data_IF_189054872741
#
_entry.id   IF_189054872741
#
_cell.length_a   1.000
_cell.length_b   1.000
_cell.length_c   1.000
_cell.angle_alpha   90.00
_cell.angle_beta   90.00
_cell.angle_gamma   90.00
#
_symmetry.space_group_name_H-M   'P 1'
#
loop_
_entity.id
_entity.type
_entity.pdbx_description
1 polymer ?
#
# COMPACT_ATOMS: atom_id res chain seq x y z
N UNK A 1 28.18 -2.11 16.46
CA UNK A 1 26.50 -1.99 17.09
C UNK A 1 25.99 -1.26 15.60
N UNK A 2 25.45 -1.94 14.96
CA UNK A 2 24.19 -1.25 14.08
C UNK A 2 23.57 0.19 14.45
N UNK A 3 23.63 1.27 14.52
CA UNK A 3 23.06 2.07 14.37
C UNK A 3 21.50 2.85 13.78
N UNK A 4 21.05 2.12 13.02
CA UNK A 4 19.61 2.10 12.76
C UNK A 4 18.63 0.97 12.75
N UNK A 5 17.73 1.54 13.01
CA UNK A 5 16.46 0.56 12.82
C UNK A 5 16.31 -0.96 12.01
N UNK A 6 15.62 -1.65 12.89
CA UNK A 6 15.59 -3.06 11.64
C UNK A 6 14.35 -2.90 11.63
N UNK A 7 13.20 -3.83 10.53
CA UNK A 7 11.90 -4.31 9.86
C UNK A 7 11.80 -5.46 10.30
N UNK A 8 12.85 -6.61 10.88
CA UNK A 8 12.96 -7.84 11.43
C UNK A 8 11.41 -8.26 11.85
N UNK A 9 10.32 -9.45 11.63
CA UNK A 9 10.71 -10.29 10.83
C UNK A 9 10.06 -9.96 9.31
N UNK A 10 10.08 -8.77 9.17
CA UNK A 10 9.71 -8.30 7.76
C UNK A 10 10.90 -8.09 6.66
N UNK A 11 10.68 -8.68 5.49
CA UNK A 11 11.46 -8.41 4.14
C UNK A 11 11.65 -6.84 3.99
N UNK A 12 12.71 -6.45 3.13
CA UNK A 12 13.33 -5.38 3.02
C UNK A 12 13.29 -3.78 3.63
N UNK A 13 13.39 -2.92 3.34
CA UNK A 13 13.81 -1.67 4.54
C UNK A 13 13.12 -0.76 3.82
N UNK A 14 13.53 0.80 4.29
CA UNK A 14 13.16 1.69 3.06
C UNK A 14 13.68 2.17 1.74
N UNK A 15 12.48 2.50 1.19
CA UNK A 15 12.55 2.33 0.01
C UNK A 15 12.28 1.60 -0.92
N UNK A 16 12.53 0.50 -0.43
CA UNK A 16 11.77 -0.68 -1.12
C UNK A 16 10.44 -1.39 -0.83
N UNK A 17 9.25 -2.01 -1.52
CA UNK A 17 8.17 -2.32 -1.56
C UNK A 17 7.40 -3.14 -1.13
N UNK A 18 8.71 -4.15 -0.19
CA UNK A 18 8.28 -5.56 0.45
C UNK A 18 7.80 -4.62 1.73
N UNK A 19 7.54 -5.61 2.89
CA UNK A 19 6.39 -5.33 4.03
C UNK A 19 7.42 -4.41 5.00
N UNK A 20 8.56 -4.87 4.65
CA UNK A 20 9.57 -3.85 6.09
C UNK A 20 9.88 -2.37 5.71
N UNK A 21 9.64 -2.24 4.36
CA UNK A 21 9.48 -1.17 3.62
C UNK A 21 8.27 0.39 4.12
N UNK A 22 6.89 -0.58 4.00
CA UNK A 22 6.08 0.43 4.54
C UNK A 22 5.04 -0.23 5.38
N UNK A 23 4.84 -1.39 5.86
CA UNK A 23 4.63 -1.60 7.20
C UNK A 23 5.15 -1.18 8.26
N UNK A 24 4.44 -0.45 9.10
CA UNK A 24 4.76 0.86 10.07
C UNK A 24 4.38 0.29 11.85
N UNK A 25 4.67 0.10 12.82
CA UNK A 25 4.30 -0.07 14.00
C UNK A 25 3.14 1.17 14.09
N UNK A 26 1.48 0.88 14.53
CA UNK A 26 0.91 1.75 14.68
C UNK A 26 -0.14 1.75 16.12
N UNK A 27 -0.38 2.37 17.05
CA UNK A 27 -0.56 2.93 18.03
C UNK A 27 -1.76 3.82 17.85
N UNK A 28 -2.73 3.54 18.52
CA UNK A 28 -4.44 4.75 18.86
C UNK A 28 -4.70 4.45 19.92
N UNK A 29 -4.40 5.82 20.63
CA UNK A 29 -5.23 5.66 22.11
C UNK A 29 -6.34 6.42 22.18
N UNK A 30 -7.29 6.14 22.57
CA UNK A 30 -8.79 6.97 22.89
C UNK A 30 -9.28 6.53 24.07
N UNK A 31 -9.62 6.82 25.39
CA UNK A 31 -9.91 6.46 26.48
C UNK A 31 -11.71 6.83 26.38
N UNK A 32 -12.34 5.48 26.62
CA UNK A 32 -13.38 5.18 26.46
C UNK A 32 -14.04 5.05 25.63
N UNK A 33 -13.25 5.17 24.19
CA UNK A 33 -13.83 4.85 23.10
C UNK A 33 -13.45 3.68 21.83
N UNK A 34 -11.66 3.89 22.57
CA UNK A 34 -11.22 2.36 21.88
C UNK A 34 -11.44 1.36 23.16
N UNK A 35 -11.22 -0.24 22.91
CA UNK A 35 -11.04 -0.75 23.74
C UNK A 35 -9.65 -1.39 24.35
N UNK A 36 -9.81 -0.78 25.20
CA UNK A 36 -7.83 -1.35 25.94
C UNK A 36 -7.33 -2.69 25.82
N UNK A 37 -6.22 -2.26 25.28
CA UNK A 37 -5.50 -3.46 24.60
C UNK A 37 -6.07 -4.91 23.67
N UNK A 38 -7.00 -3.91 22.89
CA UNK A 38 -7.35 -4.41 21.32
C UNK A 38 -6.24 -4.38 20.35
N UNK A 39 -6.42 -5.19 19.47
CA UNK A 39 -5.69 -5.69 18.02
C UNK A 39 -6.34 -5.74 17.07
N UNK A 40 -6.26 -4.96 16.12
CA UNK A 40 -6.43 -5.48 14.54
C UNK A 40 -5.62 -5.37 13.63
N UNK A 41 -5.84 -6.78 12.27
CA UNK A 41 -4.81 -6.73 11.31
C UNK A 41 -5.81 -6.41 10.37
N UNK A 42 -6.71 -5.60 10.10
CA UNK A 42 -7.64 -4.60 9.22
C UNK A 42 -6.12 -3.79 8.45
N UNK A 43 -6.12 -3.84 7.53
CA UNK A 43 -5.40 -2.85 5.95
C UNK A 43 -5.71 -1.83 6.78
N UNK A 44 -5.26 -0.24 7.19
CA UNK A 44 -4.68 0.58 7.27
C UNK A 44 -4.17 1.71 7.29
N UNK A 45 -3.85 2.77 6.70
CA UNK A 45 -3.09 3.87 6.05
C UNK A 45 -2.97 4.91 6.43
N UNK A 46 -1.75 5.38 6.37
CA UNK A 46 -1.59 7.28 6.93
C UNK A 46 -2.67 8.01 6.36
N UNK A 47 -2.92 7.49 5.08
CA UNK A 47 -4.00 8.50 3.97
C UNK A 47 -4.91 8.50 4.33
N UNK A 48 -5.37 7.61 5.86
CA UNK A 48 -7.00 7.29 6.18
C UNK A 48 -6.85 8.28 7.19
N UNK A 49 -6.06 8.59 8.02
CA UNK A 49 -5.39 9.76 9.27
C UNK A 49 -7.11 11.02 8.48
N UNK A 50 -6.81 11.48 7.14
CA UNK A 50 -7.21 12.60 6.82
C UNK A 50 -8.59 12.57 7.29
N UNK A 51 -9.55 11.64 6.25
CA UNK A 51 -11.11 11.41 6.48
C UNK A 51 -10.99 10.79 7.84
N UNK A 52 -10.67 10.33 8.59
CA UNK A 52 -11.12 9.54 10.00
C UNK A 52 -10.83 10.93 10.88
N UNK A 53 -10.07 11.84 10.86
CA UNK A 53 -9.96 12.67 11.86
C UNK A 53 -10.73 14.10 11.41
N UNK A 54 -10.99 14.24 10.51
CA UNK A 54 -12.03 14.96 9.72
C UNK A 54 -13.61 14.41 10.14
N UNK A 55 -13.76 13.27 10.21
CA UNK A 55 -15.12 13.04 10.66
C UNK A 55 -15.02 12.75 12.19
N UNK A 56 -14.37 12.39 12.94
CA UNK A 56 -14.08 12.63 14.27
C UNK A 56 -14.29 13.92 15.21
N UNK A 57 -13.54 15.06 13.88
CA UNK A 57 -13.83 16.66 14.40
C UNK A 57 -15.36 17.10 14.06
N UNK A 58 -15.82 16.23 13.45
CA UNK A 58 -17.73 16.96 13.03
C UNK A 58 -17.81 17.54 11.66
N UNK A 59 -16.14 17.40 11.10
CA UNK A 59 -15.95 18.44 9.84
C UNK A 59 -16.88 17.58 8.86
N UNK A 60 -16.49 17.82 7.29
CA UNK A 60 -16.94 17.48 6.22
C UNK A 60 -15.60 17.44 5.15
N UNK A 61 -16.34 16.10 4.26
CA UNK A 61 -15.39 15.80 3.22
C UNK A 61 -15.35 16.75 2.03
N UNK A 62 -14.32 16.99 1.19
CA UNK A 62 -14.42 17.12 -0.09
C UNK A 62 -14.89 16.44 -1.13
N UNK A 63 -16.17 17.01 -1.89
CA UNK A 63 -17.11 16.32 -2.86
C UNK A 63 -16.11 16.40 -4.08
N UNK A 64 -15.42 17.34 -4.58
CA UNK A 64 -14.96 17.35 -5.87
C UNK A 64 -13.84 16.67 -5.98
N UNK A 65 -13.69 15.48 -5.25
CA UNK A 65 -12.52 15.03 -5.85
C UNK A 65 -12.73 13.26 -4.91
N UNK A 66 -12.08 12.37 -5.78
CA UNK A 66 -11.74 11.30 -4.86
C UNK A 66 -11.21 11.26 -3.75
N UNK A 67 -11.10 10.56 -2.90
CA UNK A 67 -10.24 10.29 -1.70
C UNK A 67 -9.79 8.83 -1.60
N UNK A 68 -8.51 8.66 -1.72
CA UNK A 68 -7.94 7.21 -1.56
C UNK A 68 -8.32 6.36 0.03
N UNK A 69 -8.04 7.53 0.93
CA UNK A 69 -7.94 7.60 2.32
C UNK A 69 -9.38 7.32 2.93
N UNK A 70 -9.52 6.10 3.74
CA UNK A 70 -11.36 6.04 4.13
C UNK A 70 -11.45 6.01 6.24
N UNK A 71 -12.43 6.49 6.36
CA UNK A 71 -12.63 6.85 7.88
C UNK A 71 -12.25 5.23 8.29
N UNK A 72 -11.72 5.37 9.15
CA UNK A 72 -11.42 4.33 10.67
C UNK A 72 -11.74 4.37 11.71
N UNK A 73 -13.15 5.16 11.79
CA UNK A 73 -14.08 5.68 12.61
C UNK A 73 -14.24 4.84 13.37
N UNK A 74 -15.02 3.71 13.07
CA UNK A 74 -14.91 2.37 13.02
C UNK A 74 -14.49 1.29 13.93
N UNK A 75 -13.51 1.26 12.93
CA UNK A 75 -12.15 0.11 13.17
C UNK A 75 -11.85 0.70 14.75
N UNK A 76 -11.40 1.77 15.08
CA UNK A 76 -10.81 2.71 16.30
C UNK A 76 -11.81 1.71 17.18
N UNK A 77 -13.65 2.37 17.16
CA UNK A 77 -14.46 1.81 18.12
C UNK A 77 -14.39 0.38 18.72
N UNK A 78 -14.06 -0.69 17.41
CA UNK A 78 -14.47 -2.02 17.74
C UNK A 78 -13.57 -2.55 16.43
N UNK A 79 -12.28 -2.83 17.25
CA UNK A 79 -11.04 -2.86 16.39
C UNK A 79 -11.17 -4.81 16.29
N UNK A 80 -11.76 -5.82 16.97
CA UNK A 80 -12.22 -6.94 17.21
C UNK A 80 -12.94 -7.55 15.63
N UNK A 81 -13.90 -6.68 15.53
CA UNK A 81 -15.26 -6.97 14.68
C UNK A 81 -15.08 -6.48 12.96
N UNK A 82 -14.40 -4.89 13.32
CA UNK A 82 -14.41 -4.30 11.57
C UNK A 82 -13.02 -4.90 11.10
N UNK A 83 -13.80 -5.29 9.83
CA UNK A 83 -12.87 -5.49 8.45
C UNK A 83 -12.26 -4.36 8.27
N UNK A 84 -11.01 -3.76 7.34
CA UNK A 84 -10.61 -3.09 6.55
C UNK A 84 -11.20 -2.42 5.54
N UNK A 85 -12.25 -1.28 5.39
CA UNK A 85 -12.43 -0.30 4.34
C UNK A 85 -12.01 -0.67 3.14
N UNK A 86 -10.76 -1.34 2.86
CA UNK A 86 -10.04 -1.24 1.33
C UNK A 86 -9.91 -2.66 0.88
N UNK A 87 -10.63 -2.61 0.26
CA UNK A 87 -10.34 -3.97 -0.91
C UNK A 87 -9.01 -4.37 -0.81
N UNK A 88 -7.72 -3.07 -1.59
CA UNK A 88 -6.74 -3.81 -1.79
C UNK A 88 -5.88 -2.60 -1.24
N UNK A 89 -4.27 -2.60 -0.77
CA UNK A 89 -3.74 -1.78 -0.53
C UNK A 89 -2.69 -1.61 -2.02
N UNK A 90 -2.04 -0.55 -2.62
CA UNK A 90 -1.72 -0.42 -3.59
C UNK A 90 -0.14 0.36 -3.44
N UNK A 91 1.09 -0.78 -3.25
CA UNK A 91 2.33 -0.40 -3.18
C UNK A 91 3.18 0.42 -4.60
N UNK A 92 3.15 1.71 -4.28
CA UNK A 92 3.75 2.50 -5.71
C UNK A 92 5.43 3.11 -4.64
N UNK A 93 6.18 2.86 -5.32
CA UNK A 93 7.47 3.67 -5.49
C UNK A 93 7.68 4.27 -6.33
N UNK A 94 7.57 5.85 -6.06
CA UNK A 94 7.31 6.67 -6.81
C UNK A 94 5.81 6.65 -7.75
N UNK A 95 6.11 6.41 -9.22
CA UNK A 95 5.33 6.28 -9.45
C UNK A 95 4.69 5.10 -10.23
N UNK A 96 5.70 3.97 -9.99
CA UNK A 96 5.98 2.46 -10.35
C UNK A 96 5.13 1.45 -9.59
N UNK A 97 3.88 1.37 -10.02
CA UNK A 97 3.16 -0.30 -8.97
C UNK A 97 4.26 -0.50 -8.82
N UNK A 98 4.42 -1.34 -7.63
CA UNK A 98 4.92 -2.33 -7.53
C UNK A 98 4.41 -3.51 -6.75
N UNK A 99 3.43 -3.62 -6.22
CA UNK A 99 2.96 -4.70 -5.18
C UNK A 99 1.39 -4.21 -5.05
N UNK A 100 0.19 -5.37 -5.08
CA UNK A 100 -0.65 -5.42 -4.40
C UNK A 100 -1.44 -6.13 -3.21
N UNK A 101 -1.63 -5.77 -2.15
CA UNK A 101 -1.71 -6.22 -0.85
C UNK A 101 -3.84 -6.21 -0.98
N UNK A 102 -4.53 -7.60 -0.83
CA UNK A 102 -6.01 -7.90 -0.85
C UNK A 102 -6.04 -8.81 0.43
N UNK A 103 -6.16 -8.30 1.67
CA UNK A 103 -6.26 -8.94 2.99
C UNK A 103 -5.01 -9.57 3.12
N UNK A 104 -5.06 -11.06 3.48
CA UNK A 104 -3.33 -11.44 3.36
C UNK A 104 -2.40 -11.72 2.34
N UNK A 105 -3.16 -11.76 1.11
CA UNK A 105 -2.74 -11.91 -0.12
C UNK A 105 -1.67 -10.47 -0.85
N UNK A 106 -0.62 -11.09 -1.01
CA UNK A 106 0.27 -9.80 -1.47
C UNK A 106 0.83 -10.32 -3.05
N UNK A 107 0.64 -9.60 -3.89
CA UNK A 107 1.20 -9.86 -5.33
C UNK A 107 2.61 -9.04 -5.25
N UNK A 108 2.96 -9.26 -5.94
CA UNK A 108 4.68 -8.90 -6.42
C UNK A 108 4.61 -8.64 -7.57
N UNK A 109 4.96 -7.55 -8.52
CA UNK A 109 5.52 -7.22 -10.10
C UNK A 109 6.79 -7.99 -9.94
N UNK A 110 7.01 -8.21 -11.11
CA UNK A 110 8.83 -8.18 -12.07
C UNK A 110 9.15 -6.85 -12.02
N UNK A 111 10.20 -6.72 -11.89
CA UNK A 111 11.03 -5.64 -11.94
C UNK A 111 12.16 -5.51 -11.88
N UNK A 112 12.65 -4.60 -12.66
CA UNK A 112 14.31 -4.26 -12.57
C UNK A 112 15.08 -4.06 -11.22
N UNK A 113 16.18 -3.98 -10.55
CA UNK A 113 16.62 -3.27 -10.05
C UNK A 113 17.28 -1.60 -10.75
N UNK A 114 17.59 -1.12 -10.13
CA UNK A 114 17.92 0.37 -10.32
C UNK A 114 17.00 1.42 -11.49
N UNK A 115 15.80 0.81 -11.27
CA UNK A 115 14.78 1.69 -12.52
C UNK A 115 15.18 2.94 -13.23
N UNK A 116 15.35 3.33 -13.96
CA UNK A 116 15.52 4.27 -15.13
C UNK A 116 14.75 5.74 -14.58
N UNK A 117 13.29 5.16 -14.28
CA UNK A 117 12.37 6.51 -14.38
C UNK A 117 12.27 6.75 -13.40
N UNK A 118 12.92 6.49 -12.44
CA UNK A 118 13.03 7.40 -10.73
C UNK A 118 14.81 8.29 -10.68
N UNK A 119 15.52 8.44 -12.20
CA UNK A 119 16.65 8.81 -12.26
C UNK A 119 17.46 8.90 -10.90
N UNK A 120 17.73 9.71 -10.36
CA UNK A 120 19.19 9.82 -9.31
C UNK A 120 18.93 8.74 -8.10
N UNK A 121 17.28 8.69 -7.55
CA UNK A 121 17.12 8.12 -6.72
C UNK A 121 16.98 7.05 -6.86
N UNK A 122 17.14 6.30 -8.08
CA UNK A 122 17.33 4.74 -8.17
C UNK A 122 18.19 3.74 -7.83
N UNK A 123 19.04 4.99 -8.05
CA UNK A 123 20.48 3.74 -6.82
C UNK A 123 19.82 3.50 -5.48
N UNK A 124 19.34 3.94 -5.02
CA UNK A 124 18.46 3.36 -3.39
C UNK A 124 17.71 2.00 -3.83
N UNK A 125 16.99 1.97 -4.98
CA UNK A 125 16.46 1.10 -5.26
C UNK A 125 16.91 0.18 -5.81
N UNK A 126 17.36 -1.02 -4.91
CA UNK A 126 18.62 -1.88 -5.55
C UNK A 126 17.72 -2.95 -5.73
N UNK A 127 17.01 -3.75 -5.33
CA UNK A 127 16.38 -4.69 -5.03
C UNK A 127 15.51 -5.23 -6.99
N UNK A 128 15.74 -6.01 -8.13
CA UNK A 128 15.34 -6.51 -9.22
C UNK A 128 14.12 -7.53 -8.19
N UNK A 129 13.08 -7.67 -8.94
CA UNK A 129 12.43 -9.33 -8.93
C UNK A 129 12.32 -9.69 -10.03
N UNK A 130 12.65 -10.78 -10.36
CA UNK A 130 12.90 -11.57 -11.74
C UNK A 130 11.88 -11.92 -12.14
N UNK A 131 10.51 -12.60 -10.95
CA UNK A 131 9.76 -13.12 -11.82
C UNK A 131 8.39 -12.38 -10.44
N UNK A 132 7.26 -12.74 -11.26
CA UNK A 132 6.41 -12.34 -10.64
C UNK A 132 6.20 -13.18 -9.02
N UNK A 133 5.56 -12.73 -8.30
CA UNK A 133 5.41 -13.41 -6.92
C UNK A 133 3.68 -12.82 -6.41
N UNK A 134 3.55 -14.51 -5.22
CA UNK A 134 2.47 -14.23 -4.65
C UNK A 134 3.01 -14.54 -3.42
N UNK A 135 2.44 -14.22 -2.18
CA UNK A 135 2.97 -14.24 -1.02
C UNK A 135 1.28 -14.07 0.30
N UNK A 136 1.19 -15.48 0.86
CA UNK A 136 0.24 -15.53 1.63
C UNK A 136 0.70 -15.30 3.24
N UNK A 137 0.41 -13.41 3.72
CA UNK A 137 1.30 -12.96 4.49
C UNK A 137 0.54 -13.07 6.30
N UNK A 138 -0.39 -13.91 6.02
CA UNK A 138 -0.51 -14.70 7.39
C UNK A 138 0.16 -15.42 8.12
N UNK A 139 0.90 -16.50 6.68
CA UNK A 139 1.85 -17.83 7.10
C UNK A 139 2.61 -17.42 7.00
N UNK A 140 3.48 -16.54 5.83
CA UNK A 140 4.51 -16.05 5.76
C UNK A 140 4.63 -14.31 5.51
N UNK A 141 4.73 -13.77 6.49
CA UNK A 141 5.25 -12.46 6.78
C UNK A 141 6.32 -11.54 6.40
N UNK A 142 7.37 -12.80 6.11
CA UNK A 142 8.65 -12.72 5.73
C UNK A 142 9.06 -12.30 4.00
N UNK A 143 7.72 -12.99 3.52
CA UNK A 143 7.96 -13.09 2.00
C UNK A 143 8.79 -13.85 0.92
N UNK A 144 8.85 -14.83 2.04
CA UNK A 144 9.85 -16.14 1.90
C UNK A 144 9.47 -16.55 0.49
N UNK A 145 7.96 -17.13 0.67
CA UNK A 145 7.56 -18.59 -0.06
C UNK A 145 6.62 -17.86 -1.42
N UNK A 146 6.77 -17.78 -2.68
CA UNK A 146 6.29 -17.80 -3.58
C UNK A 146 5.54 -18.74 -3.69
N UNK A 147 4.11 -18.44 -3.44
CA UNK A 147 3.10 -19.63 -3.59
C UNK A 147 2.00 -19.18 -4.86
N UNK A 148 2.35 -18.31 -6.12
CA UNK A 148 1.42 -17.98 -6.64
C UNK A 148 0.86 -18.99 -8.17
N UNK A 149 1.98 -20.37 -8.13
CA UNK A 149 2.08 -21.05 -8.86
C UNK A 149 0.30 -22.42 -8.60
N UNK A 150 0.44 -21.71 -6.95
CA UNK A 150 -0.48 -22.76 -6.11
C UNK A 150 -2.09 -22.17 -6.34
N UNK A 151 -1.89 -20.85 -6.26
CA UNK A 151 -3.33 -19.99 -6.09
C UNK A 151 -3.42 -19.22 -7.49
N UNK A 152 -3.86 -19.46 -8.73
CA UNK A 152 -3.65 -18.88 -10.01
C UNK A 152 -5.22 -18.17 -9.67
N UNK A 153 -6.05 -18.52 -9.46
CA UNK A 153 -7.18 -17.55 -9.24
C UNK A 153 -7.04 -16.68 -8.39
N UNK A 154 -6.26 -16.57 -7.03
CA UNK A 154 -5.82 -15.52 -6.52
C UNK A 154 -5.37 -14.55 -7.22
N UNK A 155 -3.87 -15.12 -7.55
CA UNK A 155 -2.93 -13.97 -9.02
C UNK A 155 -3.91 -13.31 -9.53
N UNK A 156 -4.69 -13.85 -10.82
CA UNK A 156 -5.34 -13.69 -11.74
C UNK A 156 -6.52 -12.68 -11.22
N UNK A 157 -7.27 -12.72 -9.19
CA UNK A 157 -7.37 -11.30 -9.27
C UNK A 157 -7.06 -10.35 -8.20
N UNK A 158 -6.08 -10.35 -8.13
CA UNK A 158 -5.27 -9.23 -7.42
C UNK A 158 -4.11 -8.33 -8.87
N UNK A 159 -3.54 -9.38 -10.00
CA UNK A 159 -3.44 -8.72 -11.36
C UNK A 159 -4.38 -7.91 -12.06
N UNK A 160 -5.85 -8.34 -11.76
CA UNK A 160 -6.63 -7.21 -12.24
C UNK A 160 -6.68 -6.13 -11.15
N UNK A 161 -6.80 -6.15 -9.75
CA UNK A 161 -6.69 -4.95 -9.00
C UNK A 161 -5.66 -3.70 -9.44
N UNK A 162 -4.56 -4.42 -9.50
CA UNK A 162 -3.07 -4.10 -10.24
C UNK A 162 -3.39 -3.17 -11.23
N UNK A 163 -4.12 -3.90 -12.93
CA UNK A 163 -4.24 -3.34 -13.85
C UNK A 163 -5.10 -2.04 -13.83
N UNK A 164 -6.38 -2.49 -12.77
CA UNK A 164 -7.21 -0.85 -12.82
C UNK A 164 -6.51 -0.04 -12.05
N UNK A 165 -6.03 -0.59 -11.22
CA UNK A 165 -5.13 0.91 -10.32
C UNK A 165 -3.58 1.53 -11.22
N UNK A 166 -3.67 0.83 -11.93
CA UNK A 166 -2.71 1.73 -13.01
C UNK A 166 -3.78 2.19 -13.95
N UNK A 167 -4.58 1.98 -14.38
CA UNK A 167 -5.26 2.67 -15.33
C UNK A 167 -6.26 3.83 -14.74
N UNK A 168 -6.62 4.24 -13.98
CA UNK A 168 -6.74 5.03 -12.62
C UNK A 168 -5.96 5.88 -11.97
N UNK A 169 -4.61 5.49 -11.54
CA UNK A 169 -4.03 6.36 -10.70
C UNK A 169 -2.83 6.67 -11.24
N UNK A 170 -2.67 5.83 -12.46
CA UNK A 170 -1.17 5.78 -13.58
C UNK A 170 0.11 4.82 -12.75
N UNK A 171 0.93 5.07 -13.55
CA UNK A 171 2.00 4.45 -13.53
C UNK A 171 3.52 4.84 -14.32
N UNK A 172 4.43 4.45 -13.80
CA UNK A 172 5.78 4.90 -14.49
C UNK A 172 5.75 5.50 -16.12
N UNK A 173 4.90 4.34 -16.85
CA UNK A 173 4.72 4.90 -18.12
C UNK A 173 3.59 5.34 -18.81
N UNK A 174 2.44 5.13 -17.94
CA UNK A 174 1.32 6.37 -18.54
C UNK A 174 0.43 7.38 -17.28
N UNK A 175 -0.30 7.68 -18.09
CA UNK A 175 -0.85 8.94 -16.61
C UNK A 175 -1.89 8.26 -16.34
N UNK A 176 -2.57 7.67 -15.28
CA UNK A 176 -3.93 7.18 -15.24
C UNK A 176 -5.32 8.65 -15.40
N UNK A 177 -6.36 8.09 -15.35
CA UNK A 177 -7.79 8.46 -15.53
C UNK A 177 -8.18 9.73 -14.75
N UNK A 178 -7.76 8.96 -13.16
CA UNK A 178 -7.95 9.77 -11.83
C UNK A 178 -7.06 10.52 -11.71
N UNK A 179 -5.44 10.15 -12.11
CA UNK A 179 -4.53 11.27 -11.94
C UNK A 179 -4.77 12.69 -12.10
N UNK A 180 -3.92 13.62 -10.55
CA UNK A 180 -4.51 14.72 -10.06
C UNK A 180 -3.12 15.50 -10.21
N UNK A 181 -3.30 16.63 -10.75
CA UNK A 181 -1.78 17.64 -10.93
C UNK A 181 -2.18 18.69 -10.43
N UNK A 182 -1.41 19.34 -9.56
CA UNK A 182 -1.46 20.24 -9.00
C UNK A 182 -1.65 21.73 -9.32
N UNK A 183 -1.07 22.05 -10.62
CA UNK A 183 -1.11 22.72 -11.82
C UNK A 183 -1.55 23.47 -12.76
N UNK A 184 -2.18 21.97 -13.23
CA UNK A 184 -3.04 22.39 -14.63
C UNK A 184 -3.31 20.87 -14.94
N UNK A 185 -3.30 20.62 -16.37
CA UNK A 185 -4.11 19.16 -16.97
C UNK A 185 -2.49 18.37 -17.41
N UNK A 186 -2.93 17.23 -17.27
CA UNK A 186 -1.87 16.26 -17.06
C UNK A 186 -0.64 16.59 -17.89
N UNK A 187 0.52 16.53 -17.21
CA UNK A 187 1.52 17.14 -18.29
C UNK A 187 1.83 16.05 -18.98
N UNK A 188 2.42 16.63 -20.17
CA UNK A 188 2.65 16.01 -21.55
C UNK A 188 3.74 15.17 -21.45
N UNK A 189 4.17 14.14 -21.44
CA UNK A 189 5.23 13.36 -21.14
C UNK A 189 6.56 13.39 -22.69
N UNK A 190 7.16 14.06 -22.82
CA UNK A 190 8.06 14.15 -24.18
C UNK A 190 8.45 12.81 -24.49
N UNK A 191 8.13 12.32 -25.33
CA UNK A 191 8.42 10.88 -26.28
C UNK A 191 10.23 10.82 -26.04
#
# INVERSE_FOLDING_TARGET
>A
RDHSGNADPLRGYKMLTWEGGLRVPCLAWWPGKIPAGSTSDAIASTIDLFPTFAGLAGGTLPTDRILDGRDLGALLRDPANTTSPHEAFYYYCFTHLQAVRSGKWKFVRKRPAHPPWVGWSGRFVGNAVDELSLYDLEKDIGETTNVAAEHPEVLARLRQLAHEARMDLGDYDHTGSGARFFDGPAPVRSK
#
